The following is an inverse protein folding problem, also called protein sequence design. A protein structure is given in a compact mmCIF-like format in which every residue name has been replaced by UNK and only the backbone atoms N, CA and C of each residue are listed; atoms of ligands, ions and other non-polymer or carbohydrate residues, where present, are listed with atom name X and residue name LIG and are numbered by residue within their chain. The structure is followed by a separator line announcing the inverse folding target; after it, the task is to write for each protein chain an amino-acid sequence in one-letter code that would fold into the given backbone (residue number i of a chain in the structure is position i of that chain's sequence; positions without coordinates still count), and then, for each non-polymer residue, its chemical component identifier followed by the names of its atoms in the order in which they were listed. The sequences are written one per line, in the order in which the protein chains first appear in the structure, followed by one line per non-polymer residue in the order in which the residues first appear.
data_IF_197950848231
#
_entry.id   IF_197950848231
#
_cell.length_a   1.000
_cell.length_b   1.000
_cell.length_c   1.000
_cell.angle_alpha   90.00
_cell.angle_beta   90.00
_cell.angle_gamma   90.00
#
_symmetry.space_group_name_H-M   'P 1'
#
loop_
_entity.id
_entity.type
_entity.pdbx_description
1 polymer ?
#
# COMPACT_ATOMS: atom_id res chain seq x y z
N UNK A 1 -20.29 -47.63 -10.95
CA UNK A 1 -20.87 -46.60 -9.84
C UNK A 1 -20.54 -46.85 -8.78
N UNK A 2 -19.29 -46.45 -8.30
CA UNK A 2 -17.99 -46.54 -7.48
C UNK A 2 -18.25 -45.31 -6.28
N UNK A 3 -18.46 -45.89 -5.13
CA UNK A 3 -18.47 -44.63 -3.77
C UNK A 3 -17.53 -44.25 -3.38
N UNK A 4 -17.11 -42.76 -3.74
CA UNK A 4 -16.24 -42.57 -2.79
C UNK A 4 -16.55 -41.45 -1.58
N UNK A 5 -16.09 -42.13 -0.64
CA UNK A 5 -16.18 -42.22 1.11
C UNK A 5 -15.26 -42.60 1.72
N UNK A 6 -13.98 -41.62 1.65
CA UNK A 6 -13.10 -41.37 3.12
C UNK A 6 -11.98 -40.94 2.32
N UNK A 7 -11.84 -39.62 3.42
CA UNK A 7 -10.85 -38.48 3.71
C UNK A 7 -10.99 -37.78 4.77
N UNK A 8 -11.65 -37.96 6.45
CA UNK A 8 -12.15 -36.61 6.37
C UNK A 8 -11.87 -36.69 8.32
N UNK A 9 -11.26 -37.69 8.80
CA UNK A 9 -10.88 -38.02 9.75
C UNK A 9 -9.63 -38.43 10.60
N UNK A 10 -8.76 -37.26 9.95
CA UNK A 10 -7.54 -37.82 10.14
C UNK A 10 -6.70 -36.05 11.29
N UNK A 11 -7.46 -35.40 11.09
CA UNK A 11 -6.80 -33.64 11.90
C UNK A 11 -7.03 -33.87 13.30
N UNK A 12 -7.94 -33.96 14.02
CA UNK A 12 -8.22 -33.74 15.26
C UNK A 12 -6.93 -34.50 16.22
N UNK A 13 -5.67 -35.39 16.16
CA UNK A 13 -4.83 -36.28 17.08
C UNK A 13 -3.62 -35.48 16.53
N UNK A 14 -3.10 -34.57 15.82
CA UNK A 14 -1.97 -33.86 15.37
C UNK A 14 -1.89 -32.57 16.15
N UNK A 15 -3.02 -32.23 16.52
CA UNK A 15 -2.79 -30.41 17.12
C UNK A 15 -2.42 -30.44 18.71
N UNK A 16 -2.46 -31.51 19.16
CA UNK A 16 -1.97 -31.51 20.61
C UNK A 16 -0.30 -31.48 20.43
N UNK A 17 0.59 -31.38 19.69
CA UNK A 17 1.97 -31.11 19.75
C UNK A 17 2.48 -30.25 19.38
N UNK A 18 1.89 -29.30 18.58
CA UNK A 18 1.65 -27.93 18.29
C UNK A 18 2.57 -27.19 19.68
N UNK A 19 3.96 -26.38 19.19
CA UNK A 19 4.35 -25.50 20.21
C UNK A 19 3.44 -24.28 20.55
N UNK A 20 3.07 -23.90 22.06
CA UNK A 20 2.61 -23.01 22.58
C UNK A 20 2.49 -21.65 21.13
N UNK A 21 3.86 -21.78 21.02
CA UNK A 21 4.24 -20.27 19.75
C UNK A 21 3.72 -20.17 19.10
N UNK A 22 3.38 -21.51 18.11
CA UNK A 22 2.67 -21.63 17.04
C UNK A 22 1.08 -21.58 16.97
N UNK A 23 0.46 -22.39 18.02
CA UNK A 23 -1.01 -21.82 17.40
C UNK A 23 -1.23 -20.71 18.53
N UNK A 24 -0.13 -19.83 19.53
CA UNK A 24 -0.47 -18.07 19.60
C UNK A 24 -0.43 -17.57 18.23
N UNK A 25 0.08 -18.14 17.73
CA UNK A 25 0.28 -16.98 15.90
C UNK A 25 -0.71 -17.32 14.95
N UNK A 26 -1.31 -18.48 14.84
CA UNK A 26 -2.25 -19.32 14.36
C UNK A 26 -3.70 -18.53 14.86
N UNK A 27 -3.98 -18.67 16.27
CA UNK A 27 -4.96 -17.56 16.75
C UNK A 27 -5.20 -16.16 16.25
N UNK A 28 -3.75 -15.35 16.45
CA UNK A 28 -3.90 -14.40 15.97
C UNK A 28 -4.29 -13.67 14.51
N UNK A 29 -3.93 -15.10 13.87
CA UNK A 29 -3.72 -14.79 11.98
C UNK A 29 -5.59 -15.26 12.24
N UNK A 30 -6.25 -15.91 12.88
CA UNK A 30 -7.73 -16.33 12.82
C UNK A 30 -8.32 -15.13 13.50
N UNK A 31 -8.05 -14.47 14.37
CA UNK A 31 -8.82 -13.70 15.04
C UNK A 31 -8.48 -12.07 13.95
N UNK A 32 -7.34 -12.05 13.06
CA UNK A 32 -7.43 -11.12 12.18
C UNK A 32 -7.91 -11.44 10.53
N UNK A 33 -8.53 -12.45 10.36
CA UNK A 33 -9.31 -13.02 8.98
C UNK A 33 -11.01 -12.62 9.25
N UNK A 34 -11.51 -12.94 10.94
CA UNK A 34 -12.67 -13.08 11.16
C UNK A 34 -12.84 -11.55 11.40
N UNK A 35 -12.44 -10.51 12.05
CA UNK A 35 -12.30 -8.88 12.13
C UNK A 35 -12.67 -8.96 10.93
N UNK A 36 -11.99 -8.78 9.65
CA UNK A 36 -12.00 -8.60 8.59
C UNK A 36 -13.36 -9.17 7.96
N UNK A 37 -13.46 -10.61 8.00
CA UNK A 37 -14.84 -10.81 7.66
C UNK A 37 -16.29 -10.30 8.44
N UNK A 38 -16.35 -10.11 9.73
CA UNK A 38 -17.22 -9.41 10.19
C UNK A 38 -17.51 -8.11 9.74
N UNK A 39 -16.31 -7.04 9.32
CA UNK A 39 -16.16 -5.85 8.72
C UNK A 39 -16.92 -6.29 7.87
N UNK A 40 -16.67 -7.03 6.59
CA UNK A 40 -17.47 -7.19 5.15
C UNK A 40 -18.95 -7.50 5.56
N UNK A 41 -19.18 -8.59 6.09
CA UNK A 41 -20.61 -8.57 6.75
C UNK A 41 -21.26 -7.52 7.38
N UNK A 42 -20.89 -6.47 7.99
CA UNK A 42 -21.63 -5.40 8.37
C UNK A 42 -21.42 -3.93 7.53
N UNK A 43 -21.38 -4.21 6.70
CA UNK A 43 -20.79 -2.92 5.09
C UNK A 43 -21.92 -3.23 4.18
N UNK A 44 -22.47 -2.21 4.04
CA UNK A 44 -23.36 -2.62 2.42
C UNK A 44 -22.01 -2.74 1.60
N UNK A 45 -22.15 -3.84 0.41
CA UNK A 45 -21.79 -4.29 -0.34
C UNK A 45 -21.54 -3.00 -1.41
N UNK A 46 -22.40 -1.81 -1.89
CA UNK A 46 -22.18 -0.75 -2.51
C UNK A 46 -21.58 0.15 -2.21
N UNK A 47 -20.57 0.26 -3.14
CA UNK A 47 -19.32 1.14 -2.92
C UNK A 47 -20.26 2.74 -3.42
N UNK A 48 -21.30 2.91 -3.74
CA UNK A 48 -21.86 4.43 -3.82
C UNK A 48 -22.10 5.03 -2.59
N UNK A 49 -22.31 4.51 -1.77
CA UNK A 49 -21.91 5.35 -0.51
C UNK A 49 -20.91 5.25 0.42
N UNK A 50 -19.58 5.66 0.22
CA UNK A 50 -18.21 6.10 0.75
C UNK A 50 -18.45 5.93 2.57
N UNK A 51 -19.66 6.07 2.81
CA UNK A 51 -19.45 6.39 4.72
C UNK A 51 -19.55 5.43 5.25
N UNK A 52 -20.05 4.24 4.92
CA UNK A 52 -20.80 3.03 6.11
C UNK A 52 -19.61 2.37 6.15
N UNK A 53 -18.67 2.07 5.21
CA UNK A 53 -17.62 1.74 5.67
C UNK A 53 -16.38 2.06 6.51
N UNK A 54 -16.24 3.26 6.88
CA UNK A 54 -15.37 4.31 7.76
C UNK A 54 -15.82 4.24 9.26
N UNK A 55 -17.23 4.33 9.75
CA UNK A 55 -18.44 4.25 10.89
C UNK A 55 -17.73 2.98 11.32
N UNK A 56 -18.10 1.96 10.57
CA UNK A 56 -17.97 0.62 11.23
C UNK A 56 -16.41 0.31 11.52
N UNK A 57 -15.52 0.73 10.98
CA UNK A 57 -14.22 0.20 11.13
C UNK A 57 -14.14 1.48 12.28
N UNK A 58 -14.61 2.47 12.76
CA UNK A 58 -14.35 3.42 13.88
C UNK A 58 -14.83 2.69 15.12
N UNK A 59 -15.87 2.11 14.96
CA UNK A 59 -17.29 1.56 16.02
C UNK A 59 -16.21 0.53 15.92
N UNK A 60 -15.85 -0.76 15.36
CA UNK A 60 -15.29 -1.97 15.98
C UNK A 60 -13.35 -1.09 16.80
N UNK A 61 -12.91 -0.52 15.81
CA UNK A 61 -11.99 0.03 16.63
C UNK A 61 -11.57 0.83 18.46
N UNK A 62 -13.05 1.52 18.20
CA UNK A 62 -13.59 1.74 19.80
C UNK A 62 -13.46 0.51 20.55
N UNK A 63 -14.76 -0.03 20.44
CA UNK A 63 -15.33 -1.46 21.52
C UNK A 63 -14.15 -2.29 21.19
N UNK A 64 -12.85 -2.71 20.35
CA UNK A 64 -11.89 -3.40 20.88
C UNK A 64 -10.52 -2.67 21.19
N UNK A 65 -10.56 -0.98 21.26
CA UNK A 65 -9.57 -0.32 21.57
C UNK A 65 -8.37 -1.37 20.96
N UNK A 66 -8.45 -0.92 19.73
CA UNK A 66 -7.27 -0.65 18.65
C UNK A 66 -7.35 0.04 17.86
N UNK A 67 -5.92 0.55 16.59
CA UNK A 67 -6.38 1.42 15.94
C UNK A 67 -7.14 1.12 14.46
N UNK A 68 -7.71 2.18 14.55
CA UNK A 68 -8.57 1.89 13.13
C UNK A 68 -7.51 1.31 11.50
N UNK A 69 -6.17 1.88 11.04
CA UNK A 69 -5.43 0.83 10.50
C UNK A 69 -5.79 -0.12 10.68
N UNK A 70 -5.65 -0.78 11.58
CA UNK A 70 -5.46 -2.42 11.99
C UNK A 70 -6.73 -3.45 11.27
N UNK A 71 -7.83 -3.08 11.52
CA UNK A 71 -9.09 -2.81 11.18
C UNK A 71 -9.37 -2.75 9.25
N UNK A 72 -8.57 -1.63 9.12
CA UNK A 72 -8.76 -1.44 7.47
C UNK A 72 -7.69 -2.49 6.57
N UNK A 73 -6.46 -3.37 7.38
CA UNK A 73 -5.97 -4.14 7.15
C UNK A 73 -6.60 -5.24 6.98
N UNK A 74 -7.91 -5.27 8.00
CA UNK A 74 -8.06 -6.98 8.63
C UNK A 74 -8.93 -6.88 7.23
N UNK A 75 -10.16 -6.03 7.27
CA UNK A 75 -11.10 -5.84 6.15
C UNK A 75 -10.49 -6.38 4.63
N UNK A 76 -9.34 -5.70 4.19
CA UNK A 76 -8.93 -5.88 3.02
C UNK A 76 -7.93 -7.08 2.92
N UNK A 77 -7.66 -7.79 3.77
CA UNK A 77 -6.68 -9.02 3.84
C UNK A 77 -8.18 -9.95 3.52
N UNK A 78 -9.54 -10.13 4.35
CA UNK A 78 -10.41 -10.76 3.98
C UNK A 78 -11.19 -10.89 2.60
N UNK A 79 -10.84 -9.72 2.13
CA UNK A 79 -11.72 -9.04 0.77
C UNK A 79 -10.47 -9.68 -0.13
N UNK A 80 -9.20 -10.03 0.33
CA UNK A 80 -8.34 -10.80 -1.12
C UNK A 80 -8.05 -11.77 -0.63
N UNK A 81 -8.67 -12.74 -0.11
CA UNK A 81 -8.21 -14.26 0.87
C UNK A 81 -9.65 -14.31 1.27
N UNK A 82 -10.28 -16.16 0.50
CA UNK A 82 -11.50 -16.43 0.82
C UNK A 82 -10.87 -17.38 1.87
N UNK A 83 -12.16 -18.31 2.56
CA UNK A 83 -11.51 -18.96 3.27
C UNK A 83 -10.64 -20.23 3.42
N UNK A 84 -10.97 -21.13 2.43
CA UNK A 84 -10.26 -22.00 1.44
C UNK A 84 -8.37 -21.56 1.40
N UNK A 85 -8.50 -20.21 0.78
CA UNK A 85 -7.03 -20.01 0.74
C UNK A 85 -6.19 -19.00 2.08
N UNK A 86 -7.21 -18.50 2.96
CA UNK A 86 -6.49 -18.42 4.21
C UNK A 86 -6.34 -19.77 5.02
N UNK A 87 -7.12 -20.90 4.90
CA UNK A 87 -6.51 -21.95 5.77
C UNK A 87 -5.39 -22.60 4.78
N UNK A 88 -5.19 -22.85 3.52
CA UNK A 88 -3.79 -22.71 2.95
C UNK A 88 -3.01 -21.82 3.81
N UNK A 89 -3.12 -20.91 3.66
CA UNK A 89 -1.85 -19.64 4.21
C UNK A 89 -1.52 -20.48 5.66
N UNK A 90 -2.76 -20.85 6.38
CA UNK A 90 -2.39 -21.30 7.67
C UNK A 90 -1.65 -22.35 7.62
N UNK A 91 -1.81 -23.21 6.77
CA UNK A 91 -1.09 -24.83 6.98
C UNK A 91 0.70 -24.35 6.27
N UNK A 92 0.61 -22.93 5.45
CA UNK A 92 2.04 -23.14 5.14
C UNK A 92 2.75 -22.89 7.30
N UNK A 93 4.22 -23.22 6.60
CA UNK A 93 5.15 -23.37 7.80
C UNK A 93 6.63 -22.59 7.16
N UNK A 94 7.19 -21.75 7.77
CA UNK A 94 8.49 -21.27 7.73
C UNK A 94 9.35 -22.86 8.33
N UNK A 95 10.74 -22.60 7.65
CA UNK A 95 11.40 -23.64 8.15
C UNK A 95 11.87 -23.81 9.71
N UNK A 96 11.27 -22.47 10.19
CA UNK A 96 11.37 -22.59 11.93
C UNK A 96 10.11 -23.06 12.29
N UNK A 97 9.34 -23.20 11.82
CA UNK A 97 8.42 -24.35 12.27
C UNK A 97 7.28 -23.02 12.73
N UNK A 98 7.30 -22.03 12.57
CA UNK A 98 6.12 -21.19 12.44
C UNK A 98 5.31 -20.50 11.62
N UNK A 99 4.39 -19.84 11.31
CA UNK A 99 3.23 -19.43 9.88
C UNK A 99 3.64 -18.46 9.86
N UNK A 100 3.22 -17.35 9.00
CA UNK A 100 3.46 -15.98 8.74
C UNK A 100 2.53 -15.28 9.36
N UNK A 101 2.87 -14.22 10.16
CA UNK A 101 2.40 -13.38 10.93
C UNK A 101 1.36 -12.73 10.48
N UNK A 102 0.19 -11.48 10.41
CA UNK A 102 -0.69 -10.68 10.29
C UNK A 102 0.27 -9.88 9.30
N UNK A 103 1.28 -9.06 10.17
CA UNK A 103 2.03 -8.42 9.85
C UNK A 103 2.90 -8.23 7.89
N UNK A 104 3.07 -9.65 7.85
CA UNK A 104 3.61 -10.67 6.46
C UNK A 104 2.56 -10.29 5.64
N UNK A 105 1.41 -10.21 5.75
CA UNK A 105 0.27 -10.38 4.74
C UNK A 105 -0.10 -8.74 4.24
N UNK A 106 -0.18 -7.68 5.45
CA UNK A 106 0.02 -6.56 5.43
C UNK A 106 0.77 -5.99 4.40
N UNK A 107 1.99 -6.57 4.50
CA UNK A 107 3.06 -6.11 3.25
C UNK A 107 2.59 -6.96 2.53
N UNK A 108 2.50 -7.85 1.95
CA UNK A 108 2.17 -8.63 0.70
C UNK A 108 0.87 -8.01 -0.02
N UNK A 109 -0.03 -7.57 0.34
CA UNK A 109 -1.15 -6.79 0.60
C UNK A 109 -0.91 -5.19 -0.16
N UNK A 110 0.42 -4.76 -0.44
CA UNK A 110 0.58 -3.70 -1.14
C UNK A 110 1.25 -4.40 -2.36
N UNK A 111 0.99 -5.79 -2.72
CA UNK A 111 1.60 -5.82 -4.33
C UNK A 111 -0.32 -6.25 -4.64
N UNK A 112 -0.37 -5.63 -5.99
CA UNK A 112 -1.51 -5.93 -6.28
C UNK A 112 -1.71 -7.25 -7.45
N UNK A 113 -0.89 -7.23 -7.82
CA UNK A 113 -0.31 -8.42 -8.85
C UNK A 113 -0.74 -9.99 -7.89
N UNK A 114 -1.97 -10.52 -8.16
CA UNK A 114 -1.71 -11.41 -7.08
C UNK A 114 -0.56 -12.75 -7.05
N UNK A 115 -0.11 -12.23 -8.64
CA UNK A 115 0.55 -13.70 -9.42
C UNK A 115 2.11 -13.40 -8.88
N UNK A 116 2.54 -12.32 -8.45
CA UNK A 116 3.79 -11.70 -7.96
C UNK A 116 3.62 -11.98 -6.17
N UNK A 117 2.17 -11.54 -5.83
CA UNK A 117 2.15 -11.72 -4.11
C UNK A 117 2.13 -13.18 -3.79
N UNK A 118 1.59 -13.97 -4.68
CA UNK A 118 1.81 -15.70 -4.67
C UNK A 118 3.29 -16.14 -4.56
N UNK A 119 4.08 -16.02 -5.22
CA UNK A 119 5.96 -15.74 -5.67
C UNK A 119 6.59 -15.17 -4.63
N UNK A 120 5.87 -13.88 -3.91
CA UNK A 120 6.76 -13.52 -2.84
C UNK A 120 6.32 -14.39 -1.20
N UNK A 121 4.75 -14.35 -0.88
CA UNK A 121 4.88 -15.20 -0.18
C UNK A 121 5.40 -16.80 -0.34
N UNK A 122 6.02 -17.63 -1.30
CA UNK A 122 6.09 -18.54 -1.41
C UNK A 122 7.71 -18.73 -0.78
N UNK A 123 8.37 -17.47 -1.83
CA UNK A 123 9.95 -17.39 -1.05
C UNK A 123 10.29 -16.69 0.18
N UNK A 124 9.21 -15.91 0.68
CA UNK A 124 8.80 -15.64 2.27
C UNK A 124 8.68 -16.76 3.08
N UNK A 125 7.90 -17.79 2.92
CA UNK A 125 8.46 -19.10 3.59
C UNK A 125 9.51 -19.92 3.79
N UNK A 126 9.84 -20.14 2.23
CA UNK A 126 11.07 -20.88 2.14
C UNK A 126 12.78 -20.40 2.74
N UNK A 127 12.55 -19.10 2.48
CA UNK A 127 13.67 -18.38 2.66
C UNK A 127 13.83 -17.85 4.11
N UNK A 128 12.64 -17.75 4.72
CA UNK A 128 12.34 -17.82 6.02
C UNK A 128 12.42 -15.93 6.76
N UNK A 129 12.02 -15.34 5.11
CA UNK A 129 12.14 -13.69 5.62
C UNK A 129 11.47 -13.03 6.76
N UNK A 130 11.92 -11.91 7.21
CA UNK A 130 11.45 -11.52 8.49
C UNK A 130 10.56 -10.29 7.75
N UNK A 131 9.79 -9.51 8.49
CA UNK A 131 8.80 -8.51 7.97
C UNK A 131 9.84 -7.70 7.06
N UNK A 132 10.61 -6.96 8.08
CA UNK A 132 11.18 -6.21 7.59
C UNK A 132 11.59 -6.53 5.83
N UNK A 133 12.26 -7.97 5.72
CA UNK A 133 12.75 -7.88 4.50
C UNK A 133 11.87 -8.23 3.28
N UNK A 134 10.86 -8.84 4.06
CA UNK A 134 9.65 -8.86 2.67
C UNK A 134 9.79 -7.17 2.26
N UNK A 135 8.99 -6.75 3.06
CA UNK A 135 9.32 -4.77 2.70
C UNK A 135 10.16 -4.75 1.92
N UNK A 136 10.92 -4.86 1.65
CA UNK A 136 12.54 -4.37 1.07
C UNK A 136 12.24 -4.96 0.09
N UNK A 137 12.11 -6.30 -0.24
CA UNK A 137 12.14 -6.90 -1.29
C UNK A 137 11.16 -6.35 -1.90
N UNK A 138 9.95 -6.19 -1.50
CA UNK A 138 8.58 -5.63 -2.45
C UNK A 138 8.85 -4.21 -2.93
N UNK A 139 9.68 -3.56 -2.08
CA UNK A 139 9.94 -2.20 -2.14
C UNK A 139 11.08 -2.21 -3.40
N UNK A 140 12.12 -3.20 -3.86
CA UNK A 140 13.02 -3.68 -4.67
C UNK A 140 11.98 -3.97 -5.99
N UNK A 141 10.96 -4.79 -6.05
CA UNK A 141 10.03 -5.09 -7.20
C UNK A 141 9.61 -3.98 -7.23
N UNK A 142 8.37 -3.09 -6.35
CA UNK A 142 8.17 -2.15 -7.11
C UNK A 142 8.80 -1.06 -7.43
N UNK A 143 10.23 -0.89 -7.25
CA UNK A 143 11.11 0.45 -7.54
C UNK A 143 11.62 -0.02 -8.57
N UNK A 144 11.60 -1.16 -9.03
CA UNK A 144 12.21 -1.55 -10.27
C UNK A 144 10.97 -1.56 -11.92
N UNK A 145 9.90 -1.62 -10.93
CA UNK A 145 8.26 -1.53 -11.55
C UNK A 145 7.97 -0.19 -11.67
N UNK A 146 8.99 1.04 -10.65
CA UNK A 146 8.77 2.09 -10.80
C UNK A 146 9.48 3.20 -11.48
N UNK A 147 9.51 2.73 -12.96
CA UNK A 147 10.17 3.83 -13.94
C UNK A 147 10.23 5.33 -13.54
N UNK A 148 11.37 5.86 -13.78
CA UNK A 148 11.05 7.65 -13.19
C UNK A 148 10.08 8.18 -13.58
N UNK A 149 8.99 8.24 -12.85
CA UNK A 149 7.92 8.43 -13.29
C UNK A 149 7.07 7.51 -14.10
N UNK A 150 5.60 8.03 -14.22
CA UNK A 150 5.13 7.24 -15.38
C UNK A 150 5.80 7.54 -16.90
N UNK A 151 6.07 6.57 -17.65
CA UNK A 151 7.03 6.87 -18.70
C UNK A 151 5.80 7.71 -19.77
N UNK A 152 6.93 9.05 -20.05
CA UNK A 152 6.61 9.69 -21.25
C UNK A 152 5.69 9.28 -22.28
N UNK A 153 4.38 9.87 -22.03
CA UNK A 153 3.72 9.49 -23.38
C UNK A 153 4.24 9.60 -24.27
N UNK A 154 3.98 8.71 -25.37
CA UNK A 154 4.76 9.61 -26.94
C UNK A 154 3.27 10.31 -27.15
N UNK A 155 4.12 11.20 -27.73
CA UNK A 155 2.86 12.75 -28.23
C UNK A 155 3.00 12.38 -29.23
N UNK A 156 1.70 12.72 -29.55
CA UNK A 156 1.25 12.23 -31.29
C UNK A 156 0.76 13.60 -31.96
N UNK A 157 0.96 15.10 -30.92
CA UNK A 157 0.83 16.15 -31.72
C UNK A 157 1.58 17.31 -30.93
N UNK A 158 1.69 18.12 -31.39
CA UNK A 158 2.31 19.38 -31.09
C UNK A 158 1.61 19.75 -29.10
N UNK A 159 0.43 20.03 -29.54
CA UNK A 159 -0.02 20.09 -28.32
C UNK A 159 -0.36 19.31 -27.26
N UNK A 160 -0.29 18.15 -27.37
CA UNK A 160 0.09 16.88 -26.24
C UNK A 160 1.55 17.32 -25.85
N UNK A 161 2.53 17.88 -26.43
CA UNK A 161 3.89 18.13 -26.38
C UNK A 161 3.57 19.05 -25.30
N UNK A 162 2.82 20.36 -25.47
CA UNK A 162 2.76 21.74 -24.37
C UNK A 162 1.81 20.90 -23.37
N UNK A 163 0.64 20.46 -23.28
CA UNK A 163 0.26 19.84 -22.12
C UNK A 163 0.69 18.94 -21.55
N UNK A 164 1.70 18.36 -21.85
CA UNK A 164 2.53 17.46 -21.21
C UNK A 164 4.29 18.52 -20.23
N UNK A 165 4.56 19.64 -21.28
CA UNK A 165 5.17 20.30 -20.59
C UNK A 165 4.64 21.17 -19.85
N UNK A 166 3.34 21.65 -19.74
CA UNK A 166 2.53 22.32 -18.83
C UNK A 166 2.28 22.11 -17.51
N UNK A 167 1.95 20.07 -18.06
CA UNK A 167 1.77 19.63 -16.42
C UNK A 167 3.08 19.32 -15.70
N UNK A 168 4.17 19.17 -16.52
CA UNK A 168 5.41 18.42 -16.02
C UNK A 168 5.92 19.79 -14.94
N UNK A 169 6.05 21.14 -15.56
CA UNK A 169 6.97 22.66 -14.80
C UNK A 169 5.43 22.54 -13.73
N UNK A 170 3.84 22.14 -13.99
CA UNK A 170 3.18 22.54 -12.82
C UNK A 170 3.24 21.73 -11.63
N UNK A 171 3.78 19.84 -11.85
CA UNK A 171 3.97 19.45 -10.36
C UNK A 171 5.57 19.53 -10.04
N UNK A 172 6.65 20.51 -10.68
CA UNK A 172 7.59 21.05 -10.00
C UNK A 172 7.67 21.91 -9.20
N UNK A 173 6.53 22.95 -9.64
CA UNK A 173 6.55 24.30 -9.33
C UNK A 173 5.58 24.14 -7.35
N UNK A 174 4.69 22.64 -7.72
CA UNK A 174 4.28 22.21 -6.38
C UNK A 174 4.93 21.81 -5.45
N UNK A 175 5.69 20.95 -5.98
CA UNK A 175 6.87 20.52 -5.30
C UNK A 175 7.53 21.58 -4.34
N UNK A 176 8.22 22.53 -4.97
CA UNK A 176 8.70 23.50 -4.52
C UNK A 176 7.95 24.64 -3.51
N UNK A 177 6.85 24.47 -4.14
CA UNK A 177 6.27 25.09 -2.97
C UNK A 177 5.91 24.56 -1.42
N UNK A 178 6.10 23.41 -1.63
CA UNK A 178 6.14 22.82 -0.34
C UNK A 178 7.01 23.06 0.84
N UNK A 179 8.31 23.14 -0.30
CA UNK A 179 9.78 24.08 0.65
C UNK A 179 9.41 25.25 1.07
N UNK A 180 8.57 26.10 0.85
CA UNK A 180 7.88 27.64 1.10
C UNK A 180 7.61 27.37 2.81
N UNK A 181 8.25 28.23 3.54
CA UNK A 181 7.86 28.11 4.58
C UNK A 181 6.11 28.45 4.51
N UNK A 182 5.28 27.84 5.35
CA UNK A 182 4.15 27.94 5.21
C UNK A 182 3.63 29.29 5.96
N UNK A 183 2.55 30.10 5.81
CA UNK A 183 2.31 31.49 6.70
C UNK A 183 1.17 30.31 8.09
N UNK A 184 1.06 29.61 8.00
CA UNK A 184 0.28 28.79 9.43
C UNK A 184 0.51 27.76 9.96
N UNK A 185 1.80 27.37 11.29
CA UNK A 185 1.40 26.34 11.33
C UNK A 185 2.47 25.46 11.46
N UNK A 186 3.77 25.52 11.27
CA UNK A 186 4.76 24.67 10.62
C UNK A 186 4.58 23.56 11.90
N UNK A 187 4.51 22.10 10.89
CA UNK A 187 4.44 21.07 11.80
C UNK A 187 5.91 20.82 11.94
N UNK A 188 6.35 20.42 13.54
CA UNK A 188 7.68 20.11 13.85
C UNK A 188 8.48 19.50 12.61
N UNK A 189 9.13 20.09 12.20
CA UNK A 189 10.13 18.50 11.28
C UNK A 189 10.22 18.69 10.11
N UNK A 190 9.53 19.81 9.58
CA UNK A 190 9.66 19.54 7.89
C UNK A 190 10.54 20.07 7.65
N UNK A 191 11.14 19.43 5.88
CA UNK A 191 12.38 20.52 5.47
C UNK A 191 12.05 21.61 4.79
N UNK A 192 12.59 22.46 5.11
CA UNK A 192 12.14 23.73 4.22
C UNK A 192 13.02 24.52 3.51
N UNK A 193 12.64 25.61 2.67
CA UNK A 193 14.12 25.92 1.83
C UNK A 193 15.43 26.63 2.56
N UNK A 194 15.01 26.74 4.18
CA UNK A 194 15.79 27.58 5.07
C UNK A 194 16.96 26.60 5.54
N UNK A 195 16.70 25.19 5.48
CA UNK A 195 17.80 24.16 5.89
C UNK A 195 18.34 23.69 4.60
N UNK A 196 18.14 24.23 3.52
CA UNK A 196 19.32 23.88 2.44
C UNK A 196 20.02 24.89 2.22
N UNK A 197 21.55 24.16 1.76
CA UNK A 197 22.74 24.98 1.80
C UNK A 197 22.18 25.82 0.65
N UNK A 198 23.04 27.40 0.85
CA UNK A 198 23.24 28.28 0.09
C UNK A 198 22.66 28.08 -1.44
N UNK A 199 23.77 27.19 -1.60
CA UNK A 199 24.42 27.76 -2.86
C UNK A 199 23.42 26.86 -3.50
N UNK A 200 22.25 25.62 -3.07
CA UNK A 200 21.48 24.95 -3.41
C UNK A 200 20.14 25.89 -3.82
N UNK A 201 20.18 26.37 -2.39
CA UNK A 201 18.67 27.34 -2.50
C UNK A 201 18.79 28.57 -3.58
N UNK A 202 20.05 28.88 -3.56
CA UNK A 202 19.96 29.58 -5.23
C UNK A 202 19.89 29.69 -6.55
N UNK A 203 20.40 28.13 -6.70
CA UNK A 203 20.34 27.73 -7.57
C UNK A 203 18.70 27.14 -8.21
N UNK A 204 18.08 26.60 -6.98
CA UNK A 204 16.75 25.98 -6.68
C UNK A 204 16.01 27.15 -7.16
N UNK A 205 15.72 28.27 -6.06
CA UNK A 205 15.08 29.19 -7.22
C UNK A 205 15.42 29.95 -8.19
N UNK A 206 16.39 29.89 -9.04
CA UNK A 206 17.04 30.18 -10.03
C UNK A 206 16.28 29.33 -11.32
N UNK A 207 16.02 28.09 -11.22
CA UNK A 207 15.05 26.68 -11.88
C UNK A 207 13.76 27.19 -11.30
N UNK A 208 13.64 28.03 -10.66
CA UNK A 208 11.99 28.00 -10.51
C UNK A 208 11.28 29.00 -11.16
N UNK A 209 12.36 30.11 -11.25
CA UNK A 209 11.94 31.01 -11.82
C UNK A 209 11.77 30.72 -13.69
N UNK A 210 12.65 29.95 -14.10
CA UNK A 210 12.97 29.50 -15.29
C UNK A 210 11.58 28.66 -15.73
N UNK A 211 11.63 27.44 -14.63
CA UNK A 211 10.11 26.84 -14.96
C UNK A 211 9.21 26.81 -15.33
N UNK A 212 8.82 28.08 -14.14
CA UNK A 212 7.84 28.98 -14.55
C UNK A 212 7.58 29.43 -15.52
N UNK A 213 8.54 30.80 -16.48
CA UNK A 213 8.69 31.08 -17.52
C UNK A 213 8.18 30.18 -18.05
N UNK A 214 8.64 29.04 -18.66
CA UNK A 214 8.22 27.52 -19.51
C UNK A 214 6.79 26.99 -19.01
N UNK A 215 6.58 27.50 -18.47
CA UNK A 215 4.82 26.66 -17.97
C UNK A 215 3.94 27.95 -18.30
N UNK A 216 4.54 29.00 -18.23
CA UNK A 216 3.47 30.22 -18.72
C UNK A 216 3.82 29.87 -20.19
N UNK A 217 4.67 29.79 -20.66
CA UNK A 217 4.65 30.34 -21.96
C UNK A 217 3.75 29.26 -23.00
N UNK A 218 4.07 27.47 -22.17
CA UNK A 218 3.65 26.61 -22.92
C UNK A 218 1.93 27.00 -22.73
N UNK A 219 1.69 27.42 -21.56
CA UNK A 219 -0.05 28.10 -21.41
C UNK A 219 -0.84 28.80 -22.52
N UNK A 220 0.42 29.63 -22.45
CA UNK A 220 -0.04 30.77 -23.52
C UNK A 220 0.00 30.27 -24.89
N UNK A 221 0.47 29.16 -25.37
CA UNK A 221 0.39 28.19 -26.48
C UNK A 221 -0.95 27.52 -26.86
N UNK A 222 -1.09 27.07 -25.68
CA UNK A 222 -2.65 26.48 -25.49
C UNK A 222 -3.65 27.06 -25.67
N UNK A 223 -3.27 28.56 -25.49
CA UNK A 223 -4.54 29.61 -25.48
C UNK A 223 -5.45 29.47 -24.02
N UNK A 224 -4.70 29.37 -23.02
CA UNK A 224 -4.74 29.25 -21.42
C UNK A 224 -4.41 30.56 -20.99
N UNK A 225 -4.81 31.08 -20.06
CA UNK A 225 -4.74 32.33 -19.23
C UNK A 225 -3.57 31.95 -18.01
N UNK A 226 -2.81 32.08 -18.23
CA UNK A 226 -1.53 32.09 -16.87
C UNK A 226 -2.26 32.68 -15.42
N UNK A 227 -3.11 32.78 -15.92
CA UNK A 227 -3.99 33.41 -13.71
C UNK A 227 -4.12 32.28 -13.45
N UNK A 228 -3.31 31.85 -12.45
CA UNK A 228 -3.78 30.95 -11.16
C UNK A 228 -2.30 30.70 -10.49
#
# INVERSE_FOLDING_TARGET
MAKSKRQQSSTAKESATEPRAVRQALQKLRAFYQDGCSLLESGPDKPEQGTDSKDAIKEMARKRGKPQNRFWQARKFAKNYNEEQFEELCSLRRPDGKPLSPSHFVYLLLVNDKRRRKSLQRRTIKESWSTSRLYDEIRQVQASSTPAGAPFRRLESTDDALVQIANMTGRWLRWVKVLEPGEEGEAEGEITFDDLPESVRKELKSASRSIRKLRDAALRELGQDADD
#
